data_IF_411210721500
#
_entry.id   IF_411210721500
#
_cell.length_a   1.000
_cell.length_b   1.000
_cell.length_c   1.000
_cell.angle_alpha   90.00
_cell.angle_beta   90.00
_cell.angle_gamma   90.00
#
_symmetry.space_group_name_H-M   'P 1'
#
loop_
_entity.id
_entity.type
_entity.pdbx_description
1 polymer ?
#
# COMPACT_ATOMS: atom_id res chain seq x y z
N UNK A 1 -13.06 6.14 7.99
CA UNK A 1 -12.09 6.41 8.93
C UNK A 1 -10.87 6.21 8.79
N UNK A 2 -10.01 5.61 7.86
CA UNK A 2 -8.23 5.25 7.23
C UNK A 2 -7.72 6.32 7.21
N UNK A 3 -8.33 7.75 7.21
CA UNK A 3 -7.50 8.87 7.17
C UNK A 3 -6.88 9.24 8.02
N UNK A 4 -7.13 8.63 9.23
CA UNK A 4 -6.07 8.29 10.41
C UNK A 4 -4.84 7.71 10.51
N UNK A 5 -4.54 7.11 9.59
CA UNK A 5 -2.91 6.83 9.61
C UNK A 5 -2.29 7.44 8.05
N UNK A 6 -2.94 8.07 7.48
CA UNK A 6 -2.50 9.05 6.46
C UNK A 6 -2.66 10.45 6.35
N UNK A 7 -3.58 10.79 7.46
CA UNK A 7 -4.04 12.05 7.83
C UNK A 7 -3.42 13.06 8.57
N UNK A 8 -2.42 12.45 9.45
CA UNK A 8 -1.75 13.49 10.95
C UNK A 8 -0.05 13.88 10.01
N UNK A 9 -0.36 14.43 8.50
CA UNK A 9 0.66 15.45 8.24
C UNK A 9 -0.16 16.80 7.89
N UNK A 10 0.24 17.40 8.90
CA UNK A 10 0.41 19.10 9.19
C UNK A 10 -0.54 19.62 10.01
N UNK A 11 -0.12 18.96 11.23
CA UNK A 11 0.00 19.86 12.33
C UNK A 11 1.13 19.65 12.79
N UNK A 12 1.68 21.27 13.55
CA UNK A 12 2.83 21.42 13.95
C UNK A 12 2.22 20.98 15.79
N UNK A 13 2.07 19.88 15.78
CA UNK A 13 2.23 19.18 17.29
C UNK A 13 3.72 18.81 17.19
N UNK A 14 4.17 19.32 18.30
CA UNK A 14 5.70 18.95 19.04
C UNK A 14 5.13 18.01 19.80
N UNK A 15 4.69 16.22 19.37
CA UNK A 15 5.24 15.43 20.15
C UNK A 15 6.61 15.31 20.81
N UNK A 16 6.47 15.85 21.94
CA UNK A 16 7.40 15.96 22.96
C UNK A 16 6.96 14.01 23.63
N UNK A 17 7.67 13.48 22.86
CA UNK A 17 7.69 11.85 23.11
C UNK A 17 8.82 11.41 22.75
N UNK A 18 10.18 11.47 22.61
CA UNK A 18 11.29 11.27 22.68
C UNK A 18 11.59 9.98 23.52
N UNK A 19 11.35 8.75 23.31
CA UNK A 19 11.10 7.48 24.39
C UNK A 19 12.29 7.73 24.12
N UNK A 20 13.41 7.60 25.55
CA UNK A 20 14.52 7.51 25.92
C UNK A 20 15.19 6.66 25.97
N UNK A 21 14.67 5.23 25.71
CA UNK A 21 15.25 4.17 25.70
C UNK A 21 15.33 3.61 24.32
N UNK A 22 15.01 3.71 23.40
CA UNK A 22 15.43 3.21 22.05
C UNK A 22 14.00 2.46 21.55
N UNK A 23 14.35 1.96 20.67
CA UNK A 23 13.26 0.47 20.02
C UNK A 23 13.16 -0.11 21.42
N UNK A 24 12.26 -1.09 21.64
CA UNK A 24 11.74 -2.02 22.72
C UNK A 24 11.75 -3.52 21.69
N UNK A 25 12.74 -4.80 22.21
CA UNK A 25 13.11 -5.43 21.73
C UNK A 25 11.90 -6.56 21.52
N UNK A 26 11.78 -7.00 20.95
CA UNK A 26 10.40 -8.17 20.78
C UNK A 26 10.72 -9.50 22.19
N UNK A 27 11.59 -9.69 23.13
CA UNK A 27 12.11 -10.56 23.58
C UNK A 27 11.57 -9.71 24.98
N UNK A 28 11.37 -8.48 25.51
CA UNK A 28 10.82 -7.93 26.32
C UNK A 28 9.15 -7.57 26.41
N UNK A 29 9.08 -7.65 24.85
CA UNK A 29 7.40 -6.93 24.71
C UNK A 29 6.72 -8.59 25.23
N UNK A 30 6.87 -9.73 24.10
CA UNK A 30 6.27 -10.67 24.47
C UNK A 30 5.98 -11.25 25.67
N UNK A 31 6.80 -11.14 26.71
CA UNK A 31 6.33 -11.80 27.84
C UNK A 31 5.71 -10.70 28.81
N UNK A 32 5.60 -9.34 28.37
CA UNK A 32 4.59 -8.70 28.60
C UNK A 32 3.16 -8.57 28.37
N UNK A 33 3.07 -8.59 27.15
CA UNK A 33 1.64 -8.81 26.60
C UNK A 33 1.02 -10.44 27.20
N UNK A 34 1.86 -11.19 27.28
CA UNK A 34 1.38 -12.53 28.12
C UNK A 34 1.20 -12.06 29.73
N UNK A 35 1.88 -11.44 30.26
CA UNK A 35 1.21 -11.19 31.79
C UNK A 35 -0.11 -10.29 32.01
N UNK A 36 -0.06 -9.38 30.94
CA UNK A 36 -1.33 -8.63 30.82
C UNK A 36 -2.66 -9.47 30.05
N UNK A 37 -2.33 -10.85 29.48
CA UNK A 37 -3.23 -11.53 29.01
C UNK A 37 -3.70 -12.68 30.09
N UNK A 38 -3.08 -12.88 31.00
CA UNK A 38 -2.78 -13.92 32.35
C UNK A 38 -3.92 -12.95 33.33
N UNK A 39 -3.32 -11.88 33.11
CA UNK A 39 -3.89 -10.74 34.43
C UNK A 39 -5.15 -10.04 33.96
N UNK A 40 -5.87 -10.74 32.88
CA UNK A 40 -7.43 -10.11 32.26
C UNK A 40 -8.57 -10.31 32.77
N UNK A 41 -9.89 -9.60 33.29
CA UNK A 41 -10.43 -10.35 34.00
C UNK A 41 -11.51 -10.69 32.44
N UNK A 42 -11.65 -10.35 31.46
CA UNK A 42 -12.20 -10.58 30.23
C UNK A 42 -12.50 -11.98 29.63
N UNK A 43 -13.74 -12.19 29.35
CA UNK A 43 -13.55 -13.90 28.64
C UNK A 43 -12.72 -13.88 27.72
N UNK A 44 -12.09 -12.79 27.13
CA UNK A 44 -11.45 -13.24 25.68
C UNK A 44 -10.88 -11.46 26.11
N UNK A 45 -9.57 -11.79 25.37
CA UNK A 45 -8.45 -10.48 25.50
C UNK A 45 -7.76 -10.57 23.91
N UNK A 46 -7.19 -9.93 23.25
CA UNK A 46 -6.84 -9.75 22.28
C UNK A 46 -5.54 -8.38 22.06
N UNK A 47 -4.43 -8.67 21.83
CA UNK A 47 -3.61 -7.48 21.99
C UNK A 47 -2.63 -7.44 20.87
N UNK A 48 -2.62 -6.48 20.25
CA UNK A 48 -1.90 -5.71 19.31
C UNK A 48 -0.90 -4.92 19.16
N UNK A 49 0.34 -5.17 19.07
CA UNK A 49 1.47 -4.01 19.56
C UNK A 49 2.13 -3.65 17.83
N UNK A 50 1.97 -2.41 17.92
CA UNK A 50 2.71 -2.08 16.99
C UNK A 50 4.02 -0.95 17.28
N UNK A 51 5.49 -1.18 16.95
CA UNK A 51 6.68 0.07 16.88
C UNK A 51 7.04 -0.06 15.87
N UNK A 52 7.12 1.13 15.42
CA UNK A 52 7.63 1.79 14.17
C UNK A 52 8.32 2.78 14.16
N UNK A 53 9.92 2.92 13.84
CA UNK A 53 10.86 4.26 13.12
C UNK A 53 10.49 3.89 11.70
N UNK A 54 10.54 4.99 11.30
CA UNK A 54 10.53 5.37 10.02
C UNK A 54 11.40 6.50 9.73
N UNK A 55 11.83 7.12 8.65
CA UNK A 55 12.60 7.98 8.20
C UNK A 55 12.47 8.51 6.68
N UNK A 56 12.80 9.60 6.04
CA UNK A 56 12.88 9.66 4.72
C UNK A 56 14.33 10.81 4.86
N UNK A 57 14.60 10.67 3.28
CA UNK A 57 15.42 11.95 2.98
C UNK A 57 15.19 11.82 1.41
N UNK A 58 15.73 13.49 0.98
CA UNK A 58 15.80 13.64 -0.37
C UNK A 58 16.81 14.65 -0.39
N UNK A 59 17.36 14.50 -1.89
CA UNK A 59 18.67 15.58 -2.41
C UNK A 59 17.93 16.70 -3.04
N UNK A 60 16.45 16.87 -2.92
CA UNK A 60 15.86 18.23 -3.52
C UNK A 60 16.32 18.86 -3.22
N UNK A 61 16.22 20.54 -3.85
CA UNK A 61 17.40 21.67 -3.75
C UNK A 61 16.41 22.78 -2.95
N UNK A 62 14.85 22.21 -3.61
CA UNK A 62 14.04 23.10 -2.68
C UNK A 62 13.01 23.09 -1.65
N UNK A 63 12.91 21.97 -1.12
CA UNK A 63 12.47 21.39 0.14
C UNK A 63 13.19 20.25 0.03
N UNK A 64 13.78 19.96 1.35
CA UNK A 64 14.75 18.80 2.53
C UNK A 64 13.38 18.28 3.26
N UNK A 65 12.96 17.17 2.58
CA UNK A 65 11.85 16.56 3.43
C UNK A 65 12.69 15.42 4.03
N UNK A 66 13.44 16.26 5.03
CA UNK A 66 13.67 14.94 6.23
C UNK A 66 13.53 14.95 7.27
N UNK A 67 12.86 13.54 7.58
CA UNK A 67 12.35 13.16 9.17
C UNK A 67 12.77 11.82 9.15
N UNK A 68 13.10 11.62 11.04
CA UNK A 68 12.50 10.46 11.25
C UNK A 68 11.36 10.62 12.57
N UNK A 69 10.65 9.36 12.57
CA UNK A 69 9.17 9.38 13.59
C UNK A 69 9.83 7.79 14.42
N UNK A 70 9.09 7.84 15.57
CA UNK A 70 9.02 6.83 16.13
C UNK A 70 7.63 6.20 17.16
N UNK A 71 7.09 5.76 16.71
CA UNK A 71 5.57 5.47 17.21
C UNK A 71 5.64 4.08 17.61
N UNK A 72 4.95 3.98 18.88
CA UNK A 72 4.25 2.84 19.28
C UNK A 72 2.73 2.92 19.22
N UNK A 73 2.07 1.86 18.80
CA UNK A 73 0.48 1.67 19.05
C UNK A 73 0.28 0.37 19.58
N UNK A 74 -0.75 0.47 20.31
CA UNK A 74 -1.22 -0.93 20.98
C UNK A 74 -2.32 -0.60 20.71
N UNK A 75 -3.36 -1.64 20.06
CA UNK A 75 -5.08 -2.61 20.16
C UNK A 75 -5.10 -3.28 21.13
N UNK A 76 -6.09 -3.21 21.82
CA UNK A 76 -6.94 -3.83 22.63
C UNK A 76 -8.18 -4.27 21.93
N UNK A 77 -8.48 -5.59 22.15
CA UNK A 77 -9.78 -6.17 21.61
C UNK A 77 -10.24 -7.02 22.93
N UNK A 78 -11.17 -6.43 23.73
CA UNK A 78 -11.47 -7.06 24.96
C UNK A 78 -13.49 -7.64 24.56
N UNK A 79 -13.61 -9.27 25.09
CA UNK A 79 -14.99 -9.32 25.38
C UNK A 79 -15.03 -9.68 26.68
N UNK A 80 -16.34 -8.84 27.25
CA UNK A 80 -16.93 -9.42 29.00
C UNK A 80 -18.53 -9.16 28.93
N UNK A 81 -18.76 -10.72 28.92
CA UNK A 81 -20.27 -10.80 29.35
C UNK A 81 -21.46 -10.86 27.71
N UNK A 82 -20.29 -11.35 26.94
CA UNK A 82 -20.98 -10.89 25.37
C UNK A 82 -21.03 -9.39 24.45
N UNK A 83 -20.08 -8.85 25.21
CA UNK A 83 -20.17 -7.17 25.20
C UNK A 83 -18.23 -6.92 24.85
N UNK A 84 -18.21 -6.19 23.32
CA UNK A 84 -16.73 -5.57 23.08
C UNK A 84 -16.56 -4.63 23.57
N UNK A 85 -15.53 -4.67 23.73
CA UNK A 85 -14.36 -3.53 24.02
C UNK A 85 -13.42 -3.06 23.49
N UNK A 86 -12.83 -2.07 22.05
CA UNK A 86 -11.71 -2.21 21.39
C UNK A 86 -11.24 -0.51 21.76
N UNK A 87 -10.24 -0.75 22.13
CA UNK A 87 -9.11 0.57 22.88
C UNK A 87 -7.80 0.68 21.70
N UNK A 88 -7.55 2.25 21.50
CA UNK A 88 -6.27 1.51 20.24
C UNK A 88 -5.68 3.35 20.92
N UNK A 89 -4.64 2.94 20.98
CA UNK A 89 -3.66 4.17 21.87
C UNK A 89 -2.37 4.19 21.48
N UNK A 90 -1.63 5.01 21.28
CA UNK A 90 -0.18 5.36 21.59
C UNK A 90 0.21 5.31 22.65
N UNK A 91 1.55 4.35 23.28
CA UNK A 91 1.79 4.19 24.41
C UNK A 91 3.34 4.74 24.72
N UNK A 92 3.65 5.01 25.42
CA UNK A 92 4.75 5.68 25.69
C UNK A 92 5.98 4.74 26.96
N UNK A 93 5.03 4.17 28.10
CA UNK A 93 5.52 3.27 28.86
C UNK A 93 4.72 2.30 28.87
N UNK A 94 5.15 0.86 29.38
CA UNK A 94 4.83 -0.57 29.68
C UNK A 94 3.66 -0.22 30.69
N UNK A 95 3.59 0.57 31.48
CA UNK A 95 2.19 1.31 32.49
C UNK A 95 1.03 1.43 31.87
N UNK A 96 1.43 2.28 30.72
CA UNK A 96 0.32 2.60 29.80
C UNK A 96 -0.68 1.83 29.09
N UNK A 97 -0.36 0.24 28.66
CA UNK A 97 -0.51 -0.91 28.52
C UNK A 97 -1.40 -1.44 29.42
N UNK A 98 -1.45 -1.35 30.77
CA UNK A 98 -2.33 -2.01 31.65
C UNK A 98 -3.43 -0.86 31.80
N UNK A 99 -2.73 0.71 31.48
CA UNK A 99 -3.98 1.66 31.53
C UNK A 99 -4.88 1.32 30.29
N UNK A 100 -4.29 1.07 28.83
CA UNK A 100 -5.02 0.64 28.09
C UNK A 100 -6.11 -0.69 28.12
N UNK A 101 -5.65 -1.75 28.41
CA UNK A 101 -6.70 -3.17 28.79
C UNK A 101 -7.64 -1.99 29.69
N UNK A 102 -7.72 -1.28 30.89
CA UNK A 102 -8.72 -1.03 31.33
C UNK A 102 -9.67 -0.18 31.00
N UNK A 103 -8.80 0.75 29.85
CA UNK A 103 -9.83 1.42 29.46
C UNK A 103 -10.68 0.61 28.38
N UNK A 104 -9.96 -0.45 27.73
CA UNK A 104 -10.43 -1.35 26.74
C UNK A 104 -11.97 -2.37 27.05
N UNK A 105 -11.51 -2.69 28.61
CA UNK A 105 -12.76 -2.80 29.65
C UNK A 105 -13.86 -2.54 29.54
N UNK A 106 -13.31 -0.77 30.24
CA UNK A 106 -14.52 0.03 30.36
C UNK A 106 -15.52 0.36 29.26
N UNK A 107 -14.67 0.22 27.74
CA UNK A 107 -15.57 0.58 26.71
C UNK A 107 -16.22 -1.04 26.75
N UNK A 108 -15.99 -2.21 26.73
CA UNK A 108 -16.74 -3.19 26.74
C UNK A 108 -18.10 -3.40 27.31
N UNK A 109 -17.85 -2.85 28.65
CA UNK A 109 -19.10 -2.89 30.07
C UNK A 109 -19.99 -1.51 29.34
N UNK A 110 -19.69 -1.00 28.86
CA UNK A 110 -20.32 0.38 28.03
C UNK A 110 -21.60 0.04 26.38
N UNK A 111 -20.94 -0.60 26.14
CA UNK A 111 -20.77 -0.97 25.06
C UNK A 111 -22.17 -2.08 24.71
N UNK A 112 -23.32 -2.18 23.71
CA UNK A 112 -24.22 -2.96 24.10
C UNK A 112 -23.79 -4.13 23.50
N UNK A 113 -24.27 -5.05 23.93
CA UNK A 113 -24.47 -7.07 23.73
C UNK A 113 -24.33 -7.42 22.30
N UNK A 114 -23.20 -7.68 21.52
CA UNK A 114 -22.98 -8.09 20.38
C UNK A 114 -22.87 -9.28 20.12
N UNK A 115 -23.82 -9.89 19.44
CA UNK A 115 -23.71 -11.03 19.10
C UNK A 115 -22.69 -11.24 18.06
N UNK A 116 -22.28 -10.69 17.59
CA UNK A 116 -21.15 -10.32 16.34
C UNK A 116 -19.77 -10.70 16.74
N UNK A 117 -19.84 -11.45 17.79
CA UNK A 117 -18.11 -12.13 17.81
C UNK A 117 -17.62 -12.75 17.01
N UNK A 118 -16.29 -11.83 16.39
CA UNK A 118 -14.88 -12.32 15.63
C UNK A 118 -14.38 -13.11 15.88
N UNK A 119 -14.35 -14.29 14.79
CA UNK A 119 -13.70 -15.45 15.31
C UNK A 119 -11.95 -14.81 15.55
N UNK A 120 -12.02 -14.77 17.20
CA UNK A 120 -10.40 -14.83 17.68
C UNK A 120 -9.86 -15.95 17.15
N UNK A 121 -8.05 -16.22 16.30
CA UNK A 121 -7.47 -16.94 15.70
C UNK A 121 -7.03 -17.35 16.88
N UNK A 122 -6.94 -19.07 16.74
CA UNK A 122 -6.88 -20.12 18.04
C UNK A 122 -5.26 -20.14 17.64
N UNK A 123 -4.40 -21.19 18.51
CA UNK A 123 -3.15 -21.69 18.10
C UNK A 123 -2.04 -21.05 17.86
N UNK A 124 -0.97 -21.83 17.92
CA UNK A 124 0.83 -21.29 17.96
C UNK A 124 1.42 -21.61 16.85
N UNK A 125 0.76 -22.36 15.47
CA UNK A 125 1.02 -22.63 14.39
C UNK A 125 2.39 -21.09 13.74
N UNK A 126 3.60 -22.14 13.96
CA UNK A 126 4.49 -20.89 13.34
C UNK A 126 4.06 -20.32 11.88
N UNK A 127 4.68 -19.09 11.59
CA UNK A 127 4.64 -18.53 10.12
C UNK A 127 6.15 -18.29 9.89
N UNK A 128 6.09 -17.98 8.97
CA UNK A 128 7.81 -17.97 8.16
C UNK A 128 8.27 -16.09 8.00
N UNK A 129 8.69 -15.84 8.93
CA UNK A 129 9.74 -14.41 8.79
C UNK A 129 11.13 -14.27 8.57
N UNK A 130 11.23 -15.64 7.75
CA UNK A 130 12.02 -15.09 6.88
C UNK A 130 12.09 -14.06 5.40
N UNK A 131 13.24 -13.26 5.72
CA UNK A 131 13.30 -12.21 4.54
C UNK A 131 12.04 -11.28 4.95
N UNK A 132 11.62 -10.44 5.92
CA UNK A 132 10.74 -9.53 5.96
C UNK A 132 11.53 -8.39 7.02
N UNK A 133 12.77 -8.99 6.79
CA UNK A 133 13.60 -7.59 8.02
C UNK A 133 15.18 -7.94 7.40
N UNK A 134 15.40 -6.65 7.10
CA UNK A 134 16.73 -6.77 6.76
C UNK A 134 17.76 -5.77 7.76
N UNK A 135 18.78 -5.81 7.86
CA UNK A 135 20.10 -5.35 8.85
C UNK A 135 20.34 -4.12 8.43
N UNK A 136 20.31 -4.21 6.63
CA UNK A 136 20.59 -2.56 6.03
C UNK A 136 20.04 -1.61 6.58
N UNK A 137 18.79 -1.95 5.81
CA UNK A 137 17.17 -1.02 6.18
C UNK A 137 17.13 -1.18 7.84
N UNK A 138 17.08 -1.75 8.59
CA UNK A 138 16.74 -1.74 9.96
C UNK A 138 17.50 -0.18 10.94
N UNK A 139 18.98 -0.90 9.87
CA UNK A 139 20.15 0.48 10.66
C UNK A 139 19.91 2.18 9.67
N UNK A 140 19.25 1.81 9.08
CA UNK A 140 19.06 3.04 7.73
C UNK A 140 19.43 4.62 8.43
N UNK A 141 19.93 5.60 8.57
CA UNK A 141 19.80 6.50 9.17
C UNK A 141 19.29 7.51 8.39
N UNK A 142 19.22 9.06 8.64
CA UNK A 142 19.05 10.15 7.36
C UNK A 142 20.54 9.91 6.74
N UNK A 143 21.61 10.22 7.63
CA UNK A 143 22.84 10.57 7.28
C UNK A 143 23.43 9.28 6.10
N UNK A 144 23.24 8.30 6.32
CA UNK A 144 23.51 7.28 5.29
C UNK A 144 22.66 7.04 4.34
N UNK A 145 21.29 7.16 4.16
CA UNK A 145 20.18 7.43 2.81
C UNK A 145 20.96 8.91 2.60
N UNK A 146 21.54 10.21 2.66
CA UNK A 146 21.68 10.72 2.17
C UNK A 146 22.98 10.82 1.16
N UNK A 147 23.97 10.59 1.95
CA UNK A 147 25.18 9.93 1.50
C UNK A 147 24.98 8.64 0.11
N UNK A 148 24.02 7.65 0.30
CA UNK A 148 23.31 6.87 -0.78
C UNK A 148 22.95 7.61 -2.08
N UNK A 149 22.17 8.77 -1.61
CA UNK A 149 21.60 9.63 -2.73
C UNK A 149 22.77 10.49 -3.88
N UNK A 150 23.64 11.08 -2.72
CA UNK A 150 24.38 11.62 -3.31
C UNK A 150 25.75 10.63 -4.10
N UNK A 151 25.86 9.58 -3.82
CA UNK A 151 26.39 8.86 -5.04
C UNK A 151 25.83 8.58 -5.99
N UNK A 152 24.77 8.55 -5.88
CA UNK A 152 23.88 7.70 -7.15
C UNK A 152 23.08 8.82 -8.06
N UNK A 153 23.01 10.03 -7.60
CA UNK A 153 22.57 11.38 -8.35
C UNK A 153 23.21 12.38 -8.34
N UNK A 154 22.97 12.40 -10.15
CA UNK A 154 23.47 13.43 -11.38
C UNK A 154 22.75 14.24 -11.32
N UNK A 155 23.55 15.72 -12.14
CA UNK A 155 23.36 16.78 -12.03
C UNK A 155 21.85 16.97 -12.14
N UNK A 156 21.21 17.71 -12.13
CA UNK A 156 19.09 17.88 -12.54
C UNK A 156 18.37 16.55 -11.78
N UNK A 157 19.09 15.72 -11.14
CA UNK A 157 18.41 14.85 -10.82
C UNK A 157 17.81 15.15 -8.89
N UNK A 158 16.31 14.49 -9.36
CA UNK A 158 16.18 14.45 -7.97
C UNK A 158 15.17 13.11 -7.31
N UNK A 159 16.02 12.72 -6.02
CA UNK A 159 15.51 11.46 -5.50
C UNK A 159 15.36 12.05 -4.17
N UNK A 160 14.26 10.65 -4.01
CA UNK A 160 13.72 10.61 -1.77
C UNK A 160 14.06 9.30 -1.82
N UNK A 161 14.42 8.85 -0.67
CA UNK A 161 14.32 7.38 -0.04
C UNK A 161 13.56 7.26 1.45
N UNK A 162 13.00 6.47 1.49
CA UNK A 162 12.28 6.22 3.00
C UNK A 162 12.52 4.90 3.19
N UNK A 163 12.92 4.57 4.63
CA UNK A 163 12.73 3.08 5.18
C UNK A 163 11.97 3.61 6.15
N UNK A 164 11.71 2.35 7.15
CA UNK A 164 10.89 2.01 7.93
C UNK A 164 11.45 0.69 9.00
N UNK A 165 11.86 0.64 9.65
CA UNK A 165 11.59 -0.77 10.55
C UNK A 165 10.16 -0.87 11.86
N UNK A 166 9.81 -2.01 11.63
CA UNK A 166 8.44 -2.22 12.93
C UNK A 166 8.91 -3.57 13.74
N UNK A 167 8.28 -3.28 14.57
CA UNK A 167 8.33 -4.25 15.66
C UNK A 167 6.45 -4.73 15.67
N UNK A 168 5.92 -5.85 15.34
CA UNK A 168 4.76 -6.62 15.70
C UNK A 168 4.95 -7.41 16.69
N UNK A 169 3.92 -7.61 17.18
CA UNK A 169 3.31 -8.75 18.05
C UNK A 169 2.20 -8.76 18.33
N UNK A 170 1.53 -9.62 18.11
CA UNK A 170 0.36 -10.20 18.04
C UNK A 170 -0.29 -11.28 19.52
N UNK A 171 -0.97 -10.91 20.91
CA UNK A 171 -0.87 -12.22 21.56
C UNK A 171 -2.83 -12.03 22.01
N UNK A 172 -3.44 -13.45 21.95
CA UNK A 172 -4.39 -13.40 22.86
C UNK A 172 -4.74 -14.55 23.80
N UNK A 173 -5.55 -14.43 24.42
CA UNK A 173 -6.15 -15.24 25.67
C UNK A 173 -6.39 -17.08 24.99
N UNK A 174 -6.80 -17.17 24.01
CA UNK A 174 -6.74 -18.17 23.37
C UNK A 174 -5.30 -18.85 22.75
N UNK A 175 -4.59 -18.71 22.98
CA UNK A 175 -2.89 -19.38 22.71
C UNK A 175 -2.21 -18.79 21.45
N UNK A 176 -2.85 -17.82 20.88
CA UNK A 176 -2.71 -17.07 19.67
C UNK A 176 -1.11 -16.12 20.26
N UNK A 177 0.23 -16.56 19.35
CA UNK A 177 1.20 -15.93 19.36
C UNK A 177 1.99 -15.24 18.21
N UNK A 178 1.78 -14.05 18.00
CA UNK A 178 2.96 -13.77 16.68
C UNK A 178 3.77 -12.73 16.69
N UNK A 179 5.10 -12.99 16.78
CA UNK A 179 5.80 -11.75 16.69
C UNK A 179 7.17 -11.36 15.57
N UNK A 180 7.11 -10.55 14.63
CA UNK A 180 8.06 -9.98 13.79
C UNK A 180 8.68 -9.31 13.93
N UNK A 181 10.02 -8.86 13.31
CA UNK A 181 10.61 -7.44 12.93
C UNK A 181 10.29 -7.39 11.45
N UNK A 182 10.27 -6.08 10.80
CA UNK A 182 9.89 -6.00 9.36
C UNK A 182 10.55 -5.17 9.22
N UNK A 183 10.95 -4.67 7.62
CA UNK A 183 11.55 -3.44 7.37
C UNK A 183 10.78 -3.04 6.08
N UNK A 184 11.06 -2.13 5.39
CA UNK A 184 10.78 -1.86 4.48
C UNK A 184 11.29 0.00 4.04
N UNK A 185 11.93 -0.55 2.40
CA UNK A 185 12.21 0.83 2.06
C UNK A 185 11.55 1.10 0.92
N UNK A 186 11.73 2.61 0.08
CA UNK A 186 10.65 2.68 -0.66
C UNK A 186 11.85 3.98 -1.85
N UNK A 187 11.78 3.99 -3.04
CA UNK A 187 12.86 5.23 -4.09
C UNK A 187 11.77 5.53 -4.89
N UNK A 188 11.84 6.83 -4.75
CA UNK A 188 11.02 7.54 -5.73
C UNK A 188 12.47 8.92 -6.04
N UNK A 189 12.54 8.76 -7.78
CA UNK A 189 13.35 9.16 -8.57
C UNK A 189 12.94 9.90 -9.89
N UNK A 190 13.37 11.48 -10.00
CA UNK A 190 13.11 12.26 -11.65
C UNK A 190 14.01 12.14 -11.71
N UNK A 191 14.35 12.33 -13.20
CA UNK A 191 15.33 12.44 -13.96
C UNK A 191 14.94 13.92 -14.96
N UNK A 192 15.85 14.63 -15.15
CA UNK A 192 15.48 15.70 -16.06
C UNK A 192 14.37 16.73 -15.11
N UNK A 193 14.50 18.03 -15.73
CA UNK A 193 13.09 19.08 -15.91
C UNK A 193 11.90 18.71 -16.57
N UNK A 194 11.14 18.87 -16.06
CA UNK A 194 9.66 19.37 -16.84
C UNK A 194 9.97 19.73 -18.25
N UNK A 195 9.54 19.58 -19.10
CA UNK A 195 8.69 18.73 -19.71
C UNK A 195 9.76 17.30 -20.21
N UNK A 196 9.14 16.32 -20.09
CA UNK A 196 10.32 15.22 -20.47
C UNK A 196 11.08 14.41 -19.63
N UNK A 197 10.43 14.83 -17.55
CA UNK A 197 11.12 13.99 -16.96
C UNK A 197 10.80 12.53 -16.93
N UNK A 198 11.86 11.91 -16.69
CA UNK A 198 11.78 10.29 -16.38
C UNK A 198 11.67 9.99 -15.35
N UNK A 199 10.94 8.87 -14.88
CA UNK A 199 10.48 8.81 -13.64
C UNK A 199 10.35 7.12 -13.24
N UNK A 200 10.84 7.37 -12.14
CA UNK A 200 10.69 5.63 -11.60
C UNK A 200 10.61 5.44 -10.34
N UNK A 201 9.75 4.83 -9.65
CA UNK A 201 10.03 4.37 -8.26
C UNK A 201 10.41 2.47 -8.02
N UNK A 202 10.45 2.45 -6.64
CA UNK A 202 10.07 0.94 -6.00
C UNK A 202 10.19 1.10 -4.55
N UNK A 203 10.03 -0.55 -4.28
CA UNK A 203 9.61 -0.73 -2.43
C UNK A 203 10.47 -1.87 -2.42
N UNK A 204 10.70 -2.18 -1.10
CA UNK A 204 11.27 -3.91 -0.94
C UNK A 204 11.66 -3.98 0.49
N UNK A 205 11.17 -5.01 0.90
CA UNK A 205 11.49 -5.76 2.38
C UNK A 205 13.50 -5.39 2.96
N UNK A 206 14.61 -5.30 1.21
CA UNK A 206 15.91 -4.82 1.77
C UNK A 206 16.02 -4.11 0.79
N UNK A 207 17.47 -3.28 1.35
CA UNK A 207 18.05 -2.44 0.63
C UNK A 207 18.19 -2.91 -0.96
N UNK A 208 18.91 -3.95 -0.85
CA UNK A 208 19.45 -4.93 -1.77
C UNK A 208 18.29 -5.41 -2.97
N UNK A 209 17.45 -5.07 -2.67
CA UNK A 209 15.60 -5.25 -3.28
C UNK A 209 15.00 -4.36 -3.57
N UNK A 210 15.49 -3.41 -2.93
CA UNK A 210 15.32 -1.85 -3.18
C UNK A 210 16.16 -1.42 -5.22
N UNK A 211 17.10 -1.78 -5.17
CA UNK A 211 18.27 -1.40 -5.74
C UNK A 211 18.40 -0.33 -6.46
N UNK A 212 18.53 0.50 -5.46
CA UNK A 212 18.52 2.10 -6.10
C UNK A 212 19.14 2.26 -7.17
N UNK A 213 20.49 1.66 -7.30
CA UNK A 213 20.78 1.63 -9.02
C UNK A 213 20.28 1.88 -10.01
N UNK A 214 19.35 0.15 -9.80
CA UNK A 214 18.48 0.55 -11.06
C UNK A 214 17.42 1.35 -11.43
N UNK A 215 17.08 1.48 -9.86
CA UNK A 215 15.68 2.73 -10.43
C UNK A 215 16.55 4.17 -11.15
N UNK A 216 17.49 4.45 -10.55
CA UNK A 216 18.27 5.69 -11.49
C UNK A 216 18.29 5.74 -12.75
N UNK A 217 18.58 4.01 -13.16
CA UNK A 217 19.15 3.76 -14.70
C UNK A 217 17.49 4.05 -15.16
N UNK A 218 16.75 3.13 -14.38
CA UNK A 218 15.00 2.99 -15.35
C UNK A 218 14.51 4.73 -15.52
N UNK A 219 15.22 5.27 -14.58
CA UNK A 219 14.42 6.81 -14.32
C UNK A 219 15.13 7.77 -15.73
N UNK A 220 16.61 7.28 -16.08
CA UNK A 220 17.39 7.88 -16.73
C UNK A 220 16.40 7.31 -18.12
N UNK A 221 16.80 6.18 -18.45
CA UNK A 221 15.52 5.66 -20.01
C UNK A 221 14.76 6.19 -20.06
N UNK A 222 13.77 6.34 -19.13
CA UNK A 222 12.93 6.87 -19.39
C UNK A 222 12.78 8.74 -19.79
N UNK A 223 13.60 9.26 -19.36
CA UNK A 223 13.92 10.95 -19.63
C UNK A 223 13.49 11.14 -21.14
N UNK A 224 12.98 11.75 -21.33
CA UNK A 224 12.80 12.40 -22.61
C UNK A 224 13.51 13.69 -23.46
N UNK A 225 13.71 14.08 -24.15
CA UNK A 225 14.23 15.51 -24.98
C UNK A 225 13.18 16.44 -24.66
N UNK A 226 13.76 17.80 -24.22
CA UNK A 226 12.76 19.02 -23.29
C UNK A 226 11.58 19.61 -24.41
N UNK A 227 11.93 19.33 -25.69
CA UNK A 227 11.28 19.80 -26.70
C UNK A 227 9.86 19.36 -26.83
N UNK A 228 8.27 20.05 -26.62
CA UNK A 228 7.16 19.58 -26.21
C UNK A 228 6.22 19.64 -27.18
N UNK A 229 5.84 18.21 -27.65
CA UNK A 229 4.63 18.25 -28.85
C UNK A 229 3.35 18.73 -28.32
N UNK A 230 2.35 18.75 -29.70
CA UNK A 230 0.75 18.55 -28.93
C UNK A 230 0.28 16.75 -28.85
N UNK A 231 -0.35 16.72 -27.82
CA UNK A 231 -1.37 15.58 -27.38
C UNK A 231 -1.89 15.18 -28.82
N UNK A 232 -2.37 13.32 -28.94
CA UNK A 232 -3.16 13.25 -30.34
C UNK A 232 -4.57 14.19 -29.98
N UNK A 233 -4.98 14.17 -31.36
CA UNK A 233 -6.27 14.69 -31.61
C UNK A 233 -7.46 13.59 -31.17
N UNK A 234 -7.99 13.72 -30.27
CA UNK A 234 -8.85 12.76 -29.82
C UNK A 234 -8.57 11.47 -29.23
N UNK A 235 -9.38 10.27 -28.95
CA UNK A 235 -8.80 9.43 -28.06
C UNK A 235 -7.48 8.32 -28.92
N UNK A 236 -6.89 8.00 -27.89
CA UNK A 236 -5.82 7.29 -28.32
C UNK A 236 -5.23 6.41 -27.01
N UNK A 237 -4.43 5.30 -27.70
CA UNK A 237 -3.73 4.26 -26.72
C UNK A 237 -2.98 4.63 -25.69
N UNK A 238 -3.22 4.27 -24.31
CA UNK A 238 -2.34 4.81 -23.36
C UNK A 238 -1.77 3.35 -22.61
N UNK A 239 0.14 3.96 -22.86
CA UNK A 239 0.45 2.88 -21.75
C UNK A 239 1.63 3.51 -20.34
N UNK A 240 1.08 2.64 -19.44
CA UNK A 240 0.93 3.67 -18.12
C UNK A 240 2.61 2.64 -17.74
N UNK A 241 3.36 3.46 -17.20
CA UNK A 241 4.31 3.10 -16.33
C UNK A 241 3.84 2.26 -15.12
N UNK A 242 4.45 1.20 -13.90
CA UNK A 242 4.45 0.00 -13.33
C UNK A 242 3.99 1.25 -12.41
N UNK A 243 4.19 2.45 -11.80
CA UNK A 243 3.65 3.46 -10.85
C UNK A 243 2.71 4.16 -11.14
N UNK A 244 2.60 4.53 -12.88
CA UNK A 244 0.74 5.01 -12.65
C UNK A 244 -0.29 3.80 -12.56
N UNK A 245 0.07 2.52 -13.13
CA UNK A 245 -0.67 1.23 -12.99
C UNK A 245 -1.14 1.57 -11.48
N UNK A 246 -0.34 1.07 -10.42
CA UNK A 246 -0.32 0.89 -9.68
C UNK A 246 -1.08 2.08 -8.66
N UNK A 247 -1.10 3.13 -8.79
CA UNK A 247 -1.88 4.32 -8.50
C UNK A 247 -3.22 3.89 -8.89
N UNK A 248 -3.92 3.66 -10.54
CA UNK A 248 -4.94 3.51 -10.70
C UNK A 248 -5.75 2.08 -10.03
N UNK A 249 -4.92 1.23 -9.68
CA UNK A 249 -4.77 0.24 -8.85
C UNK A 249 -5.16 0.54 -6.82
N UNK A 250 -4.44 1.34 -6.71
CA UNK A 250 -4.59 1.41 -5.32
C UNK A 250 -5.92 2.66 -5.24
N UNK A 251 -6.38 2.94 -6.20
CA UNK A 251 -8.16 4.07 -6.26
C UNK A 251 -9.02 2.83 -6.12
N UNK A 252 -9.17 1.88 -6.70
CA UNK A 252 -9.41 0.66 -7.27
C UNK A 252 -9.89 -0.22 -6.11
N UNK A 253 -8.67 -0.35 -5.15
CA UNK A 253 -8.39 -1.55 -3.92
C UNK A 253 -9.37 -0.68 -3.03
N UNK A 254 -9.16 0.45 -2.71
CA UNK A 254 -9.84 1.36 -2.07
C UNK A 254 -11.23 1.09 -1.85
N UNK A 255 -11.94 1.73 -2.91
CA UNK A 255 -13.14 2.06 -3.51
C UNK A 255 -14.12 0.58 -3.35
N UNK A 256 -13.14 -0.36 -4.17
CA UNK A 256 -13.50 -2.04 -4.81
C UNK A 256 -13.61 -3.02 -3.65
N UNK A 257 -12.64 -2.97 -2.88
CA UNK A 257 -11.85 -4.45 -2.42
C UNK A 257 -11.67 -4.53 -0.98
N UNK A 258 -11.68 -3.39 -0.12
CA UNK A 258 -12.28 -3.06 1.10
C UNK A 258 -13.62 -3.93 1.81
N UNK A 259 -13.52 -4.43 2.62
CA UNK A 259 -14.42 -4.60 4.06
C UNK A 259 -15.89 -3.54 3.69
N UNK A 260 -14.81 -2.17 4.30
CA UNK A 260 -15.63 -1.48 4.76
C UNK A 260 -16.29 -0.70 3.27
N UNK A 261 -15.50 -0.60 1.96
CA UNK A 261 -16.43 -0.37 0.80
C UNK A 261 -17.39 -0.90 0.02
N UNK A 262 -17.39 -2.44 0.41
CA UNK A 262 -18.56 -3.87 0.49
C UNK A 262 -19.50 -3.71 1.09
N UNK A 263 -19.57 -3.48 2.77
CA UNK A 263 -20.48 -3.15 3.34
C UNK A 263 -21.42 -2.06 3.30
N UNK A 264 -20.92 -0.94 3.64
CA UNK A 264 -21.25 0.46 2.64
C UNK A 264 -21.89 0.56 2.05
N UNK A 265 -21.83 -0.39 0.69
CA UNK A 265 -22.92 -0.40 -0.46
C UNK A 265 -22.10 0.64 -1.39
N UNK A 266 -20.33 1.26 -1.47
CA UNK A 266 -19.99 1.74 -2.16
C UNK A 266 -19.24 1.06 -3.54
N UNK A 267 -18.76 -0.41 -2.79
CA UNK A 267 -18.53 -0.96 -3.57
C UNK A 267 -19.26 -1.74 -4.81
N UNK A 268 -19.19 -1.80 -5.75
CA UNK A 268 -19.91 -2.38 -7.13
C UNK A 268 -19.66 -3.74 -7.19
N UNK A 269 -19.11 -4.34 -6.49
CA UNK A 269 -18.98 -5.88 -6.22
C UNK A 269 -19.92 -6.23 -5.79
N UNK A 270 -20.54 -5.56 -4.86
CA UNK A 270 -22.03 -6.20 -4.33
C UNK A 270 -22.88 -6.55 -5.36
N UNK A 271 -22.80 -6.26 -6.55
CA UNK A 271 -24.12 -6.49 -7.75
C UNK A 271 -22.99 -7.43 -8.62
N UNK A 272 -21.61 -7.55 -8.56
CA UNK A 272 -20.89 -7.84 -9.94
C UNK A 272 -20.44 -9.42 -9.08
N UNK A 273 -20.13 -9.62 -8.29
CA UNK A 273 -19.33 -11.00 -7.87
C UNK A 273 -19.92 -12.14 -8.98
N UNK A 274 -18.49 -12.77 -9.10
CA UNK A 274 -19.68 -13.50 -10.31
C UNK A 274 -19.26 -13.60 -11.71
N UNK A 275 -19.19 -11.89 -11.61
CA UNK A 275 -19.93 -11.43 -13.42
C UNK A 275 -18.44 -11.10 -13.50
N UNK A 276 -18.24 -11.42 -15.28
CA UNK A 276 -17.40 -10.46 -15.81
C UNK A 276 -17.12 -8.83 -15.69
N UNK A 277 -16.35 -8.38 -15.07
CA UNK A 277 -15.98 -6.92 -14.36
C UNK A 277 -15.22 -6.11 -15.32
N UNK A 278 -14.19 -6.87 -15.76
CA UNK A 278 -12.72 -6.23 -16.36
C UNK A 278 -12.50 -7.04 -17.95
N UNK A 279 -11.08 -7.13 -18.60
CA UNK A 279 -10.94 -7.20 -19.69
C UNK A 279 -10.44 -8.88 -19.21
N UNK A 280 -9.77 -9.90 -19.52
CA UNK A 280 -9.65 -11.12 -19.29
C UNK A 280 -8.41 -11.18 -18.52
N UNK A 281 -7.68 -10.63 -19.61
CA UNK A 281 -6.59 -10.43 -19.19
C UNK A 281 -6.19 -9.93 -17.92
N UNK A 282 -6.97 -9.16 -16.96
CA UNK A 282 -6.64 -8.20 -15.78
C UNK A 282 -7.40 -9.24 -14.78
N UNK A 283 -6.14 -9.50 -13.75
CA UNK A 283 -5.89 -10.24 -12.87
C UNK A 283 -5.34 -9.96 -11.59
N UNK A 284 -6.34 -9.89 -10.63
CA UNK A 284 -5.97 -8.96 -9.49
C UNK A 284 -5.94 -10.33 -7.97
N UNK A 285 -4.78 -9.87 -7.27
CA UNK A 285 -4.36 -10.81 -6.52
C UNK A 285 -4.30 -9.83 -4.70
N UNK A 286 -4.59 -10.06 -3.87
CA UNK A 286 -4.05 -9.66 -2.75
C UNK A 286 -3.21 -11.06 -2.28
N UNK A 287 -1.59 -10.57 -1.95
CA UNK A 287 -0.56 -12.02 -2.03
C UNK A 287 0.25 -11.29 -0.96
N UNK A 288 0.07 -11.51 0.66
CA UNK A 288 1.18 -11.04 1.67
C UNK A 288 2.50 -12.35 1.47
N UNK A 289 2.33 -12.80 1.05
CA UNK A 289 3.07 -14.34 0.72
C UNK A 289 4.05 -14.16 -0.49
N UNK A 290 3.76 -13.19 -1.22
CA UNK A 290 4.67 -13.11 -2.74
C UNK A 290 6.25 -12.30 -2.44
N UNK A 291 7.33 -12.86 -2.80
CA UNK A 291 8.93 -11.72 -2.46
C UNK A 291 9.15 -11.23 -3.50
N UNK A 292 8.14 -10.94 -4.40
CA UNK A 292 8.20 -9.80 -5.52
C UNK A 292 7.34 -8.78 -4.86
N UNK A 293 6.27 -8.75 -4.18
CA UNK A 293 5.77 -7.50 -3.66
C UNK A 293 6.77 -7.03 -1.96
N UNK A 294 6.16 -6.77 -1.25
CA UNK A 294 6.42 -6.61 0.20
C UNK A 294 5.75 -8.02 1.15
N UNK A 295 6.00 -9.02 1.54
CA UNK A 295 6.02 -10.01 2.10
C UNK A 295 6.11 -9.56 3.93
N UNK A 296 4.51 -9.91 4.31
CA UNK A 296 3.99 -10.02 5.42
C UNK A 296 3.52 -10.97 6.04
N UNK A 297 3.88 -11.79 7.03
CA UNK A 297 4.00 -13.14 7.53
C UNK A 297 2.45 -13.50 8.67
N UNK A 298 1.83 -12.40 8.68
CA UNK A 298 0.57 -12.56 9.64
C UNK A 298 -0.43 -11.49 9.25
N UNK A 299 -1.61 -11.13 9.19
CA UNK A 299 -2.44 -9.62 9.43
C UNK A 299 -2.40 -8.94 10.76
N UNK A 300 -2.69 -7.95 11.00
CA UNK A 300 -2.73 -7.27 12.61
C UNK A 300 -3.49 -7.59 13.66
N UNK A 301 -4.27 -9.06 13.21
CA UNK A 301 -4.88 -9.55 14.14
C UNK A 301 -4.17 -10.87 14.32
N UNK A 302 -3.21 -11.35 13.91
CA UNK A 302 -2.55 -12.40 14.00
C UNK A 302 -2.83 -14.02 13.10
N UNK A 303 -3.78 -13.90 11.92
CA UNK A 303 -3.70 -14.76 11.52
C UNK A 303 -2.65 -14.43 10.53
N UNK A 304 -2.05 -16.06 10.06
CA UNK A 304 -1.14 -16.29 8.94
C UNK A 304 -1.74 -15.84 7.43
N UNK A 305 -0.84 -15.11 6.78
CA UNK A 305 -0.97 -14.25 5.74
C UNK A 305 -1.23 -15.73 4.73
N UNK A 306 -2.26 -15.40 3.82
CA UNK A 306 -2.53 -16.55 2.67
C UNK A 306 -3.01 -15.36 1.39
N UNK A 307 -2.75 -15.76 0.31
CA UNK A 307 -3.22 -15.16 -0.79
C UNK A 307 -4.92 -15.39 -1.01
N UNK A 308 -5.56 -14.03 -1.56
CA UNK A 308 -6.80 -14.25 -2.11
C UNK A 308 -6.62 -13.59 -3.74
N UNK A 309 -7.62 -14.45 -4.37
CA UNK A 309 -7.54 -13.66 -5.31
C UNK A 309 -8.82 -13.05 -5.62
N UNK A 310 -8.66 -11.41 -5.85
CA UNK A 310 -9.65 -10.37 -6.39
C UNK A 310 -10.44 -10.68 -7.29
N UNK A 311 -9.50 -11.15 -8.26
CA UNK A 311 -10.46 -11.04 -9.98
C UNK A 311 -9.01 -11.76 -10.73
N UNK A 312 -10.35 -12.81 -10.99
CA UNK A 312 -9.58 -13.85 -12.01
C UNK A 312 -10.07 -13.82 -13.57
N UNK A 313 -9.27 -13.43 -14.52
CA UNK A 313 -10.03 -13.74 -15.79
C UNK A 313 -10.87 -11.93 -16.16
N UNK A 314 -10.82 -11.46 -15.38
CA UNK A 314 -12.20 -10.49 -15.82
C UNK A 314 -12.96 -10.45 -15.00
N UNK A 315 -13.38 -11.61 -14.06
CA UNK A 315 -14.20 -11.96 -13.39
C UNK A 315 -13.85 -11.42 -11.56
N UNK A 316 -15.32 -10.80 -11.20
CA UNK A 316 -14.72 -10.27 -9.63
C UNK A 316 -15.22 -11.95 -8.93
N UNK A 317 -14.23 -11.73 -8.05
CA UNK A 317 -13.60 -13.68 -6.95
C UNK A 317 -14.58 -12.79 -5.71
N UNK A 318 -13.90 -12.15 -4.61
CA UNK A 318 -14.28 -12.02 -3.88
C UNK A 318 -13.58 -10.16 -3.13
N UNK A 319 -13.96 -9.40 -2.40
CA UNK A 319 -13.23 -8.29 -1.96
C UNK A 319 -12.95 -9.07 -0.50
N UNK A 320 -11.80 -8.07 0.42
CA UNK A 320 -11.30 -8.54 1.79
C UNK A 320 -12.20 -8.85 2.58
N UNK A 321 -12.39 -9.49 3.25
CA UNK A 321 -13.59 -9.94 4.75
C UNK A 321 -13.08 -9.86 5.69
N UNK A 322 -13.69 -8.94 6.60
CA UNK A 322 -13.96 -9.18 7.74
C UNK A 322 -14.70 -9.90 8.80
N UNK A 323 -14.90 -9.72 9.54
CA UNK A 323 -16.03 -10.93 10.59
C UNK A 323 -17.07 -10.25 10.57
N UNK A 324 -17.60 -9.26 9.93
CA UNK A 324 -18.74 -8.46 9.38
C UNK A 324 -19.35 -9.55 8.25
N UNK A 325 -18.40 -9.11 7.51
CA UNK A 325 -18.98 -9.63 6.12
C UNK A 325 -18.76 -10.60 5.78
N UNK A 326 -18.32 -11.96 6.32
CA UNK A 326 -17.98 -13.29 6.57
C UNK A 326 -19.23 -13.74 7.00
N UNK A 327 -19.93 -13.37 7.83
CA UNK A 327 -21.72 -13.59 7.72
C UNK A 327 -22.46 -13.54 6.70
N UNK A 328 -22.09 -12.36 6.15
CA UNK A 328 -23.28 -11.35 5.33
C UNK A 328 -22.92 -12.71 3.78
N UNK A 329 -21.90 -12.99 3.51
CA UNK A 329 -21.23 -14.01 2.14
C UNK A 329 -21.75 -15.00 2.40
N UNK A 330 -21.67 -15.86 4.15
CA UNK A 330 -21.36 -17.13 4.10
C UNK A 330 -19.96 -17.97 3.77
N UNK A 331 -18.99 -16.63 4.23
CA UNK A 331 -17.96 -17.16 3.70
C UNK A 331 -16.27 -16.78 4.59
N UNK A 332 -15.46 -17.24 5.10
CA UNK A 332 -14.55 -17.21 6.22
C UNK A 332 -13.95 -15.75 5.99
N UNK A 333 -13.30 -15.55 7.43
CA UNK A 333 -12.71 -14.36 6.77
C UNK A 333 -11.37 -14.58 6.56
N UNK A 334 -10.96 -13.61 5.41
CA UNK A 334 -9.65 -13.31 5.02
C UNK A 334 -8.66 -13.01 5.73
N UNK A 335 -7.20 -13.33 5.96
CA UNK A 335 -6.26 -12.38 6.10
C UNK A 335 -5.74 -11.52 6.11
N UNK A 336 -6.58 -10.51 5.73
CA UNK A 336 -6.22 -9.34 5.16
C UNK A 336 -6.83 -8.06 6.47
N UNK A 337 -6.70 -7.91 7.49
CA UNK A 337 -7.51 -7.55 8.52
C UNK A 337 -6.20 -6.56 9.02
N UNK A 338 -6.37 -5.57 9.02
CA UNK A 338 -6.35 -4.60 9.73
C UNK A 338 -6.18 -3.75 10.58
N UNK A 339 -7.77 -4.17 10.93
CA UNK A 339 -8.49 -3.54 12.41
C UNK A 339 -9.56 -5.09 12.21
N UNK A 340 -10.50 -5.50 13.78
CA UNK A 340 -11.16 -6.28 14.17
C UNK A 340 -12.72 -6.24 13.22
N UNK A 341 -12.88 -5.03 12.67
CA UNK A 341 -14.25 -4.92 11.66
C UNK A 341 -13.55 -4.36 10.46
N UNK A 342 -12.28 -4.58 10.00
CA UNK A 342 -11.70 -3.80 8.65
C UNK A 342 -10.93 -4.55 8.18
N UNK A 343 -11.08 -5.36 6.62
CA UNK A 343 -10.02 -5.60 6.46
C UNK A 343 -9.93 -4.94 4.90
N UNK A 344 -8.85 -5.25 4.01
CA UNK A 344 -7.75 -4.68 2.94
C UNK A 344 -6.99 -5.06 2.49
N UNK A 345 -7.54 -5.44 1.14
CA UNK A 345 -6.06 -6.03 0.52
C UNK A 345 -4.60 -5.15 0.32
N UNK A 346 -3.56 -5.50 1.00
CA UNK A 346 -2.60 -4.39 1.42
C UNK A 346 -1.26 -4.80 0.32
N UNK A 347 -1.57 -6.11 -0.15
CA UNK A 347 -0.49 -6.72 -1.07
C UNK A 347 -0.98 -6.93 -1.98
N UNK A 348 -1.44 -5.86 -2.97
CA UNK A 348 -2.20 -5.83 -4.20
C UNK A 348 -1.49 -6.30 -5.16
N UNK A 349 -1.56 -7.12 -6.17
CA UNK A 349 -1.14 -7.14 -7.64
C UNK A 349 -1.69 -6.79 -8.92
N UNK A 350 -1.22 -6.39 -9.51
CA UNK A 350 -1.91 -7.10 -10.97
C UNK A 350 -0.83 -8.10 -12.01
N UNK A 351 -1.57 -9.14 -11.66
CA UNK A 351 -0.53 -10.67 -12.46
C UNK A 351 0.19 -10.06 -13.37
N UNK A 352 1.43 -10.62 -13.79
CA UNK A 352 2.10 -9.85 -15.02
C UNK A 352 1.45 -10.76 -16.05
N UNK A 353 1.36 -10.30 -17.37
CA UNK A 353 1.42 -10.84 -18.88
C UNK A 353 2.47 -11.34 -19.17
N UNK A 354 2.90 -11.34 -20.63
CA UNK A 354 3.81 -12.19 -21.13
C UNK A 354 4.69 -10.89 -21.96
N UNK A 355 4.01 -9.78 -22.56
CA UNK A 355 4.80 -9.09 -23.26
C UNK A 355 5.47 -8.10 -22.81
N UNK A 356 6.93 -7.82 -22.84
CA UNK A 356 8.31 -7.12 -22.71
C UNK A 356 7.75 -5.37 -22.62
N UNK A 357 8.54 -4.72 -22.29
CA UNK A 357 8.11 -2.96 -22.55
C UNK A 357 8.40 -3.14 -23.76
N UNK A 358 8.93 -3.39 -24.53
CA UNK A 358 8.84 -2.82 -26.06
C UNK A 358 7.41 -3.63 -26.82
N UNK A 359 7.19 -4.55 -26.57
CA UNK A 359 5.95 -5.32 -27.23
C UNK A 359 4.84 -4.43 -26.50
N UNK A 360 4.56 -3.96 -25.35
CA UNK A 360 3.51 -3.21 -24.69
C UNK A 360 3.60 -1.61 -25.05
N UNK A 361 4.95 -1.33 -26.12
CA UNK A 361 5.06 0.59 -26.59
C UNK A 361 4.49 0.08 -27.49
N UNK A 362 4.72 -1.32 -28.35
CA UNK A 362 4.63 -1.19 -29.89
C UNK A 362 2.96 -1.42 -29.91
N UNK A 363 1.93 -2.18 -28.61
CA UNK A 363 0.63 -2.33 -28.89
C UNK A 363 -0.20 -0.90 -28.54
N UNK A 364 0.74 0.04 -27.67
CA UNK A 364 0.26 1.73 -27.86
C UNK A 364 0.68 2.30 -29.03
N UNK A 365 1.44 2.10 -29.98
CA UNK A 365 1.90 3.24 -31.22
C UNK A 365 0.76 4.21 -31.47
N UNK A 366 1.42 5.10 -31.64
CA UNK A 366 0.62 6.40 -31.97
C UNK A 366 -0.03 7.01 -31.01
N UNK A 367 0.23 6.29 -29.79
CA UNK A 367 -0.82 6.91 -28.65
C UNK A 367 0.44 7.63 -27.42
N UNK A 368 0.12 7.19 -26.34
CA UNK A 368 0.65 7.83 -24.78
C UNK A 368 1.21 7.79 -23.74
N UNK A 369 2.82 7.80 -23.61
CA UNK A 369 3.36 6.90 -22.24
C UNK A 369 2.76 8.27 -21.35
N UNK A 370 2.56 7.57 -20.09
CA UNK A 370 2.36 8.00 -18.92
C UNK A 370 3.37 7.58 -17.91
N UNK A 371 4.18 8.42 -17.01
CA UNK A 371 4.81 8.08 -16.26
C UNK A 371 4.30 7.99 -14.41
N UNK A 372 3.63 8.72 -14.22
CA UNK A 372 3.25 8.87 -13.20
C UNK A 372 1.48 9.46 -13.29
N UNK A 373 0.81 9.30 -12.42
CA UNK A 373 -0.69 9.94 -12.16
C UNK A 373 -0.70 10.73 -10.62
N UNK A 374 -0.37 11.66 -10.65
CA UNK A 374 0.05 12.78 -9.82
C UNK A 374 -0.50 14.27 -9.70
N UNK A 375 -1.88 14.95 -8.57
CA UNK A 375 -2.80 14.26 -8.36
C UNK A 375 -3.67 13.18 -8.26
N UNK A 376 -4.07 12.07 -8.35
CA UNK A 376 -5.11 11.22 -8.18
C UNK A 376 -6.44 11.26 -7.24
N UNK A 377 -7.24 11.31 -7.72
CA UNK A 377 -8.75 11.50 -7.35
C UNK A 377 -9.45 10.87 -7.49
N UNK A 378 -10.44 10.02 -6.60
CA UNK A 378 -11.40 9.52 -7.15
C UNK A 378 -12.40 10.56 -6.54
N UNK A 379 -13.87 10.57 -7.85
CA UNK A 379 -14.70 11.98 -7.15
C UNK A 379 -16.10 10.92 -7.07
N UNK A 380 -16.43 10.18 -7.53
CA UNK A 380 -17.64 8.87 -8.00
C UNK A 380 -17.32 7.54 -7.43
N UNK A 381 -16.99 7.27 -6.16
CA UNK A 381 -16.67 5.91 -5.68
C UNK A 381 -17.60 4.71 -6.68
N UNK A 382 -18.76 5.11 -6.56
CA UNK A 382 -19.96 4.23 -7.57
C UNK A 382 -19.40 3.86 -8.40
N UNK A 383 -19.56 4.88 -9.20
CA UNK A 383 -19.01 4.94 -10.66
C UNK A 383 -17.84 4.50 -11.11
N UNK A 384 -16.76 4.64 -9.93
CA UNK A 384 -15.09 4.24 -10.36
C UNK A 384 -14.41 5.27 -11.18
N UNK A 385 -15.14 7.04 -10.95
CA UNK A 385 -14.80 7.85 -11.77
C UNK A 385 -13.19 8.66 -11.19
N UNK A 386 -12.45 9.13 -11.98
CA UNK A 386 -11.31 9.50 -11.74
C UNK A 386 -11.09 11.39 -12.27
N UNK A 387 -10.19 11.73 -11.44
CA UNK A 387 -9.58 12.61 -12.31
C UNK A 387 -8.17 12.51 -11.62
N UNK A 388 -7.34 12.36 -12.68
CA UNK A 388 -5.70 12.24 -12.66
C UNK A 388 -4.94 13.18 -13.26
N UNK A 389 -3.59 13.99 -12.55
CA UNK A 389 -2.30 14.62 -13.62
C UNK A 389 -1.37 14.04 -14.15
N UNK A 390 -1.46 13.12 -15.32
CA UNK A 390 -0.56 12.46 -15.94
C UNK A 390 1.19 13.23 -16.52
N UNK A 391 1.57 12.90 -15.86
CA UNK A 391 3.35 13.51 -15.75
C UNK A 391 4.20 13.03 -16.43
N UNK A 392 5.07 12.87 -17.00
CA UNK A 392 6.13 12.82 -17.53
C UNK A 392 5.74 11.70 -18.73
N UNK A 393 5.14 13.00 -19.29
CA UNK A 393 4.28 12.38 -20.49
C UNK A 393 4.87 12.32 -22.14
N UNK A 394 4.56 11.63 -23.01
CA UNK A 394 5.55 11.08 -23.96
C UNK A 394 4.84 10.70 -25.32
N UNK A 395 4.97 11.12 -26.46
CA UNK A 395 4.44 10.55 -27.51
C UNK A 395 4.96 9.01 -27.72
N UNK A 396 4.17 7.89 -28.19
CA UNK A 396 4.76 6.73 -28.42
C UNK A 396 4.59 6.29 -30.13
N UNK A 397 6.11 6.73 -30.74
CA UNK A 397 6.41 6.33 -32.30
C UNK A 397 6.96 5.29 -32.73
N UNK A 398 6.47 4.80 -33.67
CA UNK A 398 7.16 3.24 -33.80
C UNK A 398 7.23 2.80 -32.84
N UNK A 399 6.13 2.19 -31.49
CA UNK A 399 6.53 1.42 -30.52
C UNK A 399 7.85 1.84 -29.97
N UNK A 400 7.77 3.13 -29.88
CA UNK A 400 9.62 3.16 -28.69
C UNK A 400 9.43 4.77 -28.07
N UNK A 401 9.58 5.29 -26.85
CA UNK A 401 9.31 6.57 -26.41
C UNK A 401 9.93 7.76 -27.24
N UNK A 402 8.77 8.90 -27.73
CA UNK A 402 9.09 9.67 -28.39
C UNK A 402 9.34 10.65 -27.47
N UNK A 403 8.87 12.18 -28.59
CA UNK A 403 8.98 13.42 -27.89
C UNK A 403 7.81 13.47 -26.62
N UNK A 404 8.28 14.43 -25.55
CA UNK A 404 8.12 14.91 -24.84
C UNK A 404 6.56 15.99 -24.92
N UNK A 405 5.06 15.36 -23.88
CA UNK A 405 4.19 16.34 -23.91
C UNK A 405 3.97 17.30 -22.90
N UNK A 406 3.32 18.26 -22.71
CA UNK A 406 2.88 18.67 -21.48
C UNK A 406 2.18 17.94 -20.49
N UNK A 407 2.22 18.01 -19.13
CA UNK A 407 1.45 17.68 -18.29
C UNK A 407 -0.25 17.68 -19.01
N UNK A 408 -1.09 16.43 -18.55
CA UNK A 408 -2.48 16.51 -19.30
C UNK A 408 -3.55 15.93 -17.92
N UNK A 409 -4.51 16.90 -18.13
CA UNK A 409 -5.81 15.94 -17.12
C UNK A 409 -6.32 14.57 -17.70
N UNK A 410 -6.49 13.67 -16.90
CA UNK A 410 -7.37 12.49 -17.60
C UNK A 410 -8.32 12.47 -16.15
N UNK A 411 -9.36 12.59 -17.21
CA UNK A 411 -10.67 11.83 -16.39
C UNK A 411 -11.12 11.03 -17.40
N UNK A 412 -11.64 9.79 -16.37
CA UNK A 412 -12.11 8.66 -16.91
C UNK A 412 -13.12 7.70 -15.97
N UNK A 413 -13.37 6.69 -16.36
CA UNK A 413 -13.98 5.22 -15.19
C UNK A 413 -12.80 4.42 -15.57
N UNK A 414 -12.95 4.03 -14.04
CA UNK A 414 -11.78 2.77 -13.95
C UNK A 414 -12.56 1.40 -14.58
N UNK A 415 -13.82 1.38 -14.82
CA UNK A 415 -14.10 -0.04 -15.13
C UNK A 415 -14.15 0.15 -16.58
N UNK A 416 -14.39 0.94 -17.09
CA UNK A 416 -13.94 1.41 -18.62
C UNK A 416 -12.48 1.11 -19.26
N UNK A 417 -11.76 1.70 -18.15
CA UNK A 417 -10.30 1.79 -18.76
C UNK A 417 -9.87 0.19 -18.16
N UNK A 418 -10.43 -0.43 -17.41
CA UNK A 418 -9.99 -2.00 -17.36
C UNK A 418 -10.48 -2.90 -18.10
N UNK A 419 -11.40 -2.41 -18.88
CA UNK A 419 -12.21 -3.28 -19.46
C UNK A 419 -11.87 -3.08 -21.53
N UNK A 420 -10.61 -2.26 -21.80
CA UNK A 420 -10.18 -1.57 -22.77
C UNK A 420 -8.30 -2.14 -22.39
N UNK A 421 -8.19 -3.31 -22.10
CA UNK A 421 -7.12 -3.61 -21.39
C UNK A 421 -6.09 -4.41 -23.52
N UNK A 422 -5.15 -3.65 -23.61
CA UNK A 422 -4.54 -4.31 -25.15
C UNK A 422 -3.20 -5.33 -24.39
N UNK A 423 -2.60 -4.74 -23.57
CA UNK A 423 -1.54 -5.74 -23.04
C UNK A 423 -1.50 -5.55 -21.52
N UNK A 424 -0.67 -6.84 -21.02
CA UNK A 424 -0.78 -6.18 -19.30
C UNK A 424 1.46 -6.80 -19.75
N UNK A 425 1.86 -6.25 -19.36
CA UNK A 425 3.55 -6.28 -18.78
C UNK A 425 4.01 -7.41 -18.24
N UNK A 426 4.94 -8.24 -18.75
CA UNK A 426 5.75 -8.91 -17.30
C UNK A 426 6.73 -8.53 -16.31
N UNK A 427 7.18 -7.31 -16.83
CA UNK A 427 8.17 -7.12 -15.29
C UNK A 427 7.16 -6.42 -14.19
N UNK A 428 7.07 -6.98 -12.96
CA UNK A 428 6.70 -6.31 -11.54
C UNK A 428 7.37 -5.38 -11.03
N UNK A 429 6.51 -4.41 -10.80
CA UNK A 429 7.89 -3.29 -9.59
C UNK A 429 6.60 -3.20 -8.61
N UNK A 430 7.24 -3.27 -6.97
CA UNK A 430 6.34 -3.17 -5.99
C UNK A 430 6.35 -1.75 -5.92
N UNK A 431 5.42 -0.99 -5.82
CA UNK A 431 5.11 0.62 -5.35
C UNK A 431 4.72 0.66 -4.00
N UNK A 432 5.37 1.61 -3.34
CA UNK A 432 4.62 1.85 -2.05
C UNK A 432 3.67 2.81 -2.10
N UNK A 433 2.55 2.14 -1.01
CA UNK A 433 1.35 2.80 -0.77
C UNK A 433 1.46 3.30 0.66
N UNK A 434 0.95 4.78 0.41
CA UNK A 434 0.96 5.20 2.26
C UNK A 434 2.44 5.32 2.70
N UNK A 435 1.60 5.06 4.36
CA UNK A 435 3.12 4.75 5.00
C UNK A 435 3.67 3.56 4.93
N UNK A 436 3.86 2.60 3.71
CA UNK A 436 5.00 2.37 3.21
C UNK A 436 5.28 0.93 4.12
N UNK A 437 5.17 0.91 5.24
CA UNK A 437 5.58 -0.69 6.39
C UNK A 437 4.79 -1.76 5.84
N UNK A 438 3.88 -1.83 5.57
CA UNK A 438 3.15 -3.13 5.33
C UNK A 438 1.97 -2.75 3.80
N UNK A 439 1.85 -2.06 3.14
CA UNK A 439 1.29 -1.92 1.76
C UNK A 439 2.26 -1.35 0.61
N UNK A 440 2.05 -2.40 -0.17
CA UNK A 440 2.30 -1.68 -1.91
C UNK A 440 1.73 -2.67 -2.61
N UNK A 441 1.48 -1.87 -3.75
CA UNK A 441 0.72 -2.09 -5.12
C UNK A 441 1.55 -2.54 -5.57
N UNK A 442 2.00 -4.09 -6.42
CA UNK A 442 2.70 -4.72 -7.01
C UNK A 442 1.96 -4.66 -8.59
N UNK A 443 2.66 -3.65 -9.51
CA UNK A 443 2.21 -4.02 -10.97
C UNK A 443 3.22 -3.85 -12.01
N UNK A 444 2.68 -4.64 -13.32
CA UNK A 444 3.22 -4.23 -14.14
C UNK A 444 3.18 -2.97 -15.07
N UNK A 445 3.50 -2.85 -16.68
CA UNK A 445 3.59 -1.30 -17.32
C UNK A 445 2.08 -2.40 -17.49
N UNK A 446 1.16 -1.14 -17.98
CA UNK A 446 -0.10 -1.53 -18.58
C UNK A 446 -0.35 -0.64 -20.00
N UNK A 447 -0.78 -1.30 -20.65
CA UNK A 447 -1.53 -0.65 -22.04
C UNK A 447 -2.71 -0.76 -22.12
N UNK A 448 -3.69 0.06 -22.46
CA UNK A 448 -5.16 0.56 -22.57
C UNK A 448 -5.68 1.08 -24.26
N UNK A 449 -6.51 0.75 -24.89
CA UNK A 449 -6.87 1.60 -25.83
C UNK A 449 -7.91 2.40 -25.50
N UNK A 450 -8.11 3.45 -26.55
CA UNK A 450 -9.60 4.66 -26.51
C UNK A 450 -9.49 5.16 -25.74
N UNK A 451 -8.76 5.42 -24.97
CA UNK A 451 -8.80 6.31 -23.53
C UNK A 451 -9.14 8.00 -24.38
N UNK A 452 -10.42 8.29 -24.23
CA UNK A 452 -10.79 9.43 -24.15
C UNK A 452 -10.20 10.31 -23.22
N UNK A 453 -10.91 11.86 -23.02
CA UNK A 453 -10.62 12.77 -21.65
C UNK A 453 -9.20 13.27 -21.34
N UNK A 454 -7.94 12.86 -22.18
CA UNK A 454 -6.89 13.79 -22.12
C UNK A 454 -6.94 15.39 -22.50
N UNK A 455 -6.98 16.23 -21.44
CA UNK A 455 -6.61 17.51 -21.90
C UNK A 455 -5.31 18.42 -21.18
N UNK A 456 -4.79 19.66 -21.81
CA UNK A 456 -4.39 19.91 -21.36
C UNK A 456 -4.73 20.54 -20.08
N UNK A 457 -3.28 20.29 -19.05
CA UNK A 457 -3.45 20.83 -17.67
C UNK A 457 -3.72 22.16 -17.13
N UNK A 458 -3.66 23.05 -18.26
CA UNK A 458 -3.58 24.44 -17.60
C UNK A 458 -5.07 25.22 -18.46
N UNK A 459 -6.22 24.26 -18.72
CA UNK A 459 -7.64 24.78 -19.26
C UNK A 459 -8.25 24.86 -17.75
#
# INVERSE_FOLDING_TARGET
>A
MIAGIAGIAASRCRLAGVFPDGPVPLADIVPRLERLLAGSPADVTEISWLEVRRGQESNGKRRRDTYELHERTVLFRVRESGRTGLHRTSVSTLSDLENALRDALAQARLSPPSPDLLAIPGGDAPVDTRGVCDPELARMTPGAARDLLQRLAGRGETARIGWSEGRIAVANSRGLRRAADVTSGWMEVICARQPGAGRAAAASRSLAGLAPQQVFARARRRSGPPEVVRPPDGPAPLALSQEATAALLEVLNRQTFTSESFHSGVSFLRESLGQPVFHPAVNLRDDPTDPRGLPFPFDLLGAAARPIDLVTGGVAITPAIDDRLSRALDSPPTAQRVAPDEAVPTHLFLLPGEPAEEELLRAADGGVWVAALEPLEAYDPQGLRFRAVARGVRRIDGGALGRSLPDLVWEDDLKRVLSRVLAVGSELVPIATGAGLFRATTAPMLAVADVGGLRFALD
#
